data_IF_637965821419
#
_entry.id   IF_637965821419
#
_cell.length_a   1.000
_cell.length_b   1.000
_cell.length_c   1.000
_cell.angle_alpha   90.00
_cell.angle_beta   90.00
_cell.angle_gamma   90.00
#
_symmetry.space_group_name_H-M   'P 1'
#
loop_
_entity.id
_entity.type
_entity.pdbx_description
1 polymer ?
#
# COMPACT_ATOMS: atom_id res chain seq x y z
N UNK A 1 -20.84 23.96 5.49
CA UNK A 1 -19.66 23.12 5.59
C UNK A 1 -18.69 23.08 5.85
N UNK A 2 -18.31 23.87 4.16
CA UNK A 2 -16.19 24.12 4.29
C UNK A 2 -15.73 25.28 5.30
N UNK A 3 -16.66 25.93 5.46
CA UNK A 3 -15.76 27.01 6.88
C UNK A 3 -15.41 26.45 7.77
N UNK A 4 -16.17 25.07 8.58
CA UNK A 4 -16.16 24.60 9.68
C UNK A 4 -14.99 22.95 9.37
N UNK A 5 -14.15 22.72 8.44
CA UNK A 5 -13.76 21.63 7.56
C UNK A 5 -12.47 22.80 7.28
N UNK A 6 -12.24 24.05 7.56
CA UNK A 6 -10.91 25.59 7.15
C UNK A 6 -10.32 25.35 8.73
N UNK A 7 -11.70 25.83 9.14
CA UNK A 7 -11.46 25.95 11.00
C UNK A 7 -10.74 24.53 11.60
N UNK A 8 -10.84 23.64 11.16
CA UNK A 8 -10.55 22.63 12.26
C UNK A 8 -9.25 21.84 11.37
N UNK A 9 -9.19 21.81 10.16
CA UNK A 9 -7.73 22.09 9.36
C UNK A 9 -6.22 23.21 9.74
N UNK A 10 -7.29 24.49 10.24
CA UNK A 10 -6.16 25.33 10.75
C UNK A 10 -5.93 25.17 12.45
N UNK A 11 -6.70 24.59 13.13
CA UNK A 11 -6.54 24.54 14.62
C UNK A 11 -5.37 23.04 14.60
N UNK A 12 -5.96 22.14 13.61
CA UNK A 12 -4.60 20.70 13.64
C UNK A 12 -3.48 21.09 13.18
N UNK A 13 -3.60 22.13 12.18
CA UNK A 13 -2.00 22.94 11.15
C UNK A 13 -1.44 23.55 12.46
N UNK A 14 -1.95 24.49 13.16
CA UNK A 14 -1.42 25.32 14.27
C UNK A 14 -1.33 24.38 15.34
N UNK A 15 -1.42 23.65 15.51
CA UNK A 15 -1.25 22.27 16.79
C UNK A 15 0.04 21.29 16.45
N UNK A 16 0.29 21.28 15.25
CA UNK A 16 1.39 20.53 14.70
C UNK A 16 2.83 21.43 13.82
N UNK A 17 2.02 22.61 13.64
CA UNK A 17 3.53 23.61 13.10
C UNK A 17 3.54 24.56 14.26
N UNK A 18 2.82 25.14 15.28
CA UNK A 18 3.25 25.75 15.93
C UNK A 18 4.41 25.47 16.55
N UNK A 19 5.89 26.16 16.17
CA UNK A 19 6.45 26.60 17.34
C UNK A 19 6.75 27.11 18.35
N UNK A 20 5.53 27.64 18.91
CA UNK A 20 5.10 28.19 20.08
C UNK A 20 4.04 27.73 21.06
N UNK A 21 3.52 26.40 21.05
CA UNK A 21 3.63 25.68 22.37
C UNK A 21 4.52 25.17 23.02
N UNK A 22 5.57 26.22 23.31
CA UNK A 22 5.93 25.83 24.40
C UNK A 22 5.27 24.82 25.98
N UNK A 23 4.93 23.80 25.56
CA UNK A 23 4.15 23.34 27.09
C UNK A 23 5.61 23.02 27.83
N UNK A 24 5.03 23.71 29.02
CA UNK A 24 5.61 23.51 30.48
C UNK A 24 6.02 22.48 30.87
N UNK A 25 7.18 22.18 31.13
CA UNK A 25 7.61 21.24 31.43
C UNK A 25 6.87 20.95 33.08
N UNK A 26 6.12 20.21 33.00
CA UNK A 26 5.70 20.00 34.60
C UNK A 26 6.18 18.17 35.22
N UNK A 27 6.25 18.08 36.25
CA UNK A 27 6.34 16.83 37.18
C UNK A 27 4.97 16.32 37.53
N UNK A 28 4.97 14.99 37.35
CA UNK A 28 3.52 14.69 37.24
C UNK A 28 3.57 13.19 38.04
N UNK A 29 2.68 12.97 39.05
CA UNK A 29 2.75 11.78 39.64
C UNK A 29 2.31 10.65 38.72
N UNK A 30 2.88 9.38 38.71
CA UNK A 30 3.08 8.62 37.70
C UNK A 30 1.88 7.98 38.01
N UNK A 31 0.62 7.79 39.13
CA UNK A 31 0.32 6.89 39.21
C UNK A 31 -1.16 7.97 38.48
N UNK A 32 -0.85 9.04 38.09
CA UNK A 32 -2.15 9.65 37.42
C UNK A 32 -1.69 9.87 35.93
N UNK A 33 -1.01 8.93 35.30
CA UNK A 33 -0.40 8.83 33.62
C UNK A 33 -1.12 7.24 33.32
N UNK A 34 -1.98 7.52 32.58
CA UNK A 34 -2.49 6.22 32.19
C UNK A 34 -2.13 5.92 30.67
N UNK A 35 -2.03 5.10 30.57
CA UNK A 35 -1.42 4.62 29.01
C UNK A 35 -2.36 4.51 27.76
N UNK A 36 -2.13 5.09 26.60
CA UNK A 36 -2.92 5.20 25.84
C UNK A 36 -2.90 3.99 24.86
N UNK A 37 -4.85 3.88 25.23
CA UNK A 37 -5.56 2.10 24.84
C UNK A 37 -5.14 2.01 22.81
N UNK A 38 -4.57 2.57 22.29
CA UNK A 38 -4.81 2.87 20.94
C UNK A 38 -2.82 2.79 20.38
N UNK A 39 -1.87 2.68 21.41
CA UNK A 39 -0.58 2.35 21.40
C UNK A 39 -0.23 0.95 20.20
N UNK A 40 0.24 1.10 19.24
CA UNK A 40 0.39 -0.11 18.47
C UNK A 40 1.64 -1.13 18.82
N UNK A 41 2.00 -0.69 19.93
CA UNK A 41 3.47 -1.17 20.21
C UNK A 41 3.34 -1.81 21.97
N UNK A 42 2.76 -3.28 21.54
CA UNK A 42 2.29 -4.02 23.06
C UNK A 42 3.61 -4.87 23.83
N UNK A 43 4.56 -5.30 22.60
CA UNK A 43 5.84 -5.93 22.67
C UNK A 43 6.97 -5.29 22.71
N UNK A 44 7.92 -5.46 24.17
CA UNK A 44 9.26 -4.48 24.37
C UNK A 44 10.10 -5.49 24.87
N UNK A 45 11.24 -5.04 24.42
CA UNK A 45 12.54 -6.25 24.85
C UNK A 45 13.01 -5.53 26.08
N UNK A 46 12.61 -6.64 26.90
CA UNK A 46 13.35 -6.29 28.84
C UNK A 46 14.33 -6.07 28.57
N UNK A 47 15.60 -6.50 28.04
CA UNK A 47 17.17 -6.09 28.27
C UNK A 47 16.82 -4.63 28.09
N UNK A 48 16.58 -4.07 26.59
CA UNK A 48 16.37 -2.65 26.46
C UNK A 48 15.58 -1.50 27.38
N UNK A 49 14.67 -2.07 27.93
CA UNK A 49 14.16 -1.26 28.79
C UNK A 49 14.98 -1.12 30.30
N UNK A 50 15.58 -2.16 30.73
CA UNK A 50 16.56 -2.23 31.65
C UNK A 50 17.38 -1.65 31.64
N UNK A 51 18.29 -2.01 30.64
CA UNK A 51 19.38 -0.71 30.46
C UNK A 51 18.44 0.80 30.29
N UNK A 52 17.24 1.31 29.21
CA UNK A 52 17.28 2.21 30.14
C UNK A 52 16.60 3.16 31.10
N UNK A 53 16.30 2.02 32.37
CA UNK A 53 15.88 2.25 33.40
C UNK A 53 17.14 2.42 34.12
N UNK A 54 18.71 1.89 34.18
CA UNK A 54 19.65 1.80 34.50
C UNK A 54 20.31 3.31 34.10
N UNK A 55 19.90 3.83 32.95
CA UNK A 55 20.47 5.28 32.31
C UNK A 55 19.25 6.67 33.41
N UNK A 56 18.19 5.88 33.08
CA UNK A 56 17.47 6.79 34.17
C UNK A 56 17.29 7.12 35.38
N UNK A 57 17.86 6.20 36.04
CA UNK A 57 18.24 6.16 37.47
C UNK A 57 19.79 6.77 37.85
N UNK A 58 20.91 6.92 36.84
CA UNK A 58 21.75 7.54 36.62
C UNK A 58 21.76 9.10 36.49
N UNK A 59 21.12 9.26 35.52
CA UNK A 59 21.35 10.62 34.45
C UNK A 59 19.61 11.43 34.57
N UNK A 60 18.55 10.88 35.34
CA UNK A 60 17.42 11.30 34.95
C UNK A 60 16.62 11.25 34.19
N UNK A 61 15.34 11.74 34.18
CA UNK A 61 14.70 11.85 32.50
C UNK A 61 15.31 13.12 31.88
N UNK A 62 15.90 12.30 30.81
CA UNK A 62 16.72 13.65 29.86
C UNK A 62 15.62 14.31 29.06
N UNK A 63 14.45 13.60 28.25
CA UNK A 63 13.69 13.93 27.71
C UNK A 63 12.08 13.84 28.19
N UNK A 64 11.43 14.93 28.68
CA UNK A 64 10.04 14.47 29.10
C UNK A 64 8.92 13.94 28.18
N UNK A 65 8.05 13.01 28.99
CA UNK A 65 7.23 12.42 28.41
C UNK A 65 6.38 13.30 27.59
N UNK A 66 5.03 13.18 27.10
CA UNK A 66 4.44 14.08 26.54
C UNK A 66 2.81 13.18 26.79
N UNK A 67 1.96 14.21 27.10
CA UNK A 67 0.93 13.75 28.09
C UNK A 67 -0.27 14.72 27.38
N UNK A 68 -1.61 13.87 27.53
CA UNK A 68 -2.65 15.25 27.36
C UNK A 68 -3.73 14.62 28.50
N UNK A 69 -4.41 16.22 29.02
CA UNK A 69 -5.58 16.20 29.91
C UNK A 69 -6.79 15.36 29.82
N UNK A 70 -6.91 14.37 30.57
CA UNK A 70 -8.36 13.60 30.19
C UNK A 70 -9.12 14.39 31.66
N UNK A 71 -10.28 14.24 31.79
CA UNK A 71 -11.04 13.63 33.14
C UNK A 71 -10.70 13.67 34.14
N UNK A 72 -10.02 12.35 34.18
CA UNK A 72 -9.12 11.86 35.74
C UNK A 72 -7.33 12.07 35.49
N UNK A 73 -6.98 12.83 35.25
CA UNK A 73 -5.13 12.82 35.14
C UNK A 73 -4.61 12.82 33.35
N UNK A 74 -4.31 12.10 33.59
CA UNK A 74 -3.88 12.08 32.05
C UNK A 74 -3.46 10.74 30.93
N UNK A 75 -3.69 10.92 29.89
CA UNK A 75 -3.14 9.86 29.13
C UNK A 75 -1.73 10.25 28.23
N UNK A 76 -1.13 9.05 28.30
CA UNK A 76 0.04 9.24 27.59
C UNK A 76 0.00 9.49 25.78
N UNK A 77 0.64 10.51 25.46
CA UNK A 77 0.67 10.50 23.74
C UNK A 77 2.02 9.99 23.28
N UNK A 78 3.13 9.85 23.89
CA UNK A 78 4.19 9.73 23.67
C UNK A 78 5.57 9.63 24.73
N UNK A 79 5.93 8.18 24.52
CA UNK A 79 7.25 7.99 25.66
C UNK A 79 7.25 7.21 26.39
N UNK A 80 6.74 5.94 25.65
CA UNK A 80 5.84 4.68 26.35
C UNK A 80 6.86 3.93 26.71
N UNK A 81 8.39 3.82 26.15
CA UNK A 81 9.30 3.04 27.08
C UNK A 81 9.60 4.17 28.06
N UNK A 82 9.83 5.14 28.10
CA UNK A 82 10.71 6.32 29.26
C UNK A 82 9.55 6.07 30.04
N UNK A 83 8.04 5.89 30.20
CA UNK A 83 7.11 5.97 31.06
C UNK A 83 7.41 4.62 31.72
N UNK A 84 7.71 3.14 31.29
CA UNK A 84 7.71 2.13 31.64
C UNK A 84 9.19 2.17 32.35
N UNK A 85 10.30 2.45 31.69
CA UNK A 85 11.61 2.70 32.16
C UNK A 85 11.68 3.38 33.48
N UNK A 86 10.83 4.39 33.91
CA UNK A 86 10.50 5.23 34.82
C UNK A 86 10.11 4.74 35.99
N UNK A 87 9.01 3.65 35.41
CA UNK A 87 8.37 2.89 36.61
C UNK A 87 8.93 1.58 37.37
N UNK A 88 10.02 1.17 36.18
CA UNK A 88 11.48 0.14 36.58
C UNK A 88 12.29 0.64 37.47
N UNK A 89 12.57 1.61 37.73
CA UNK A 89 13.68 2.21 38.91
C UNK A 89 13.07 3.11 39.81
N UNK A 90 11.69 3.22 39.72
CA UNK A 90 11.00 3.25 41.21
C UNK A 90 11.15 4.80 41.39
N UNK A 91 10.78 5.34 40.24
CA UNK A 91 10.31 6.84 40.29
C UNK A 91 8.70 7.03 40.49
N UNK A 92 8.57 8.35 41.47
CA UNK A 92 6.82 8.47 41.82
C UNK A 92 6.43 9.80 40.71
N UNK A 93 7.62 10.53 40.27
CA UNK A 93 6.81 11.64 39.83
C UNK A 93 8.11 11.81 38.36
N UNK A 94 7.50 12.28 37.34
CA UNK A 94 8.33 12.20 36.16
C UNK A 94 7.77 13.59 34.89
N UNK A 95 8.69 13.83 34.77
CA UNK A 95 8.89 15.07 33.49
C UNK A 95 7.75 15.04 32.68
N UNK A 96 7.00 16.06 32.43
CA UNK A 96 5.90 15.69 31.31
C UNK A 96 5.85 16.98 30.43
N UNK A 97 5.26 16.75 29.48
CA UNK A 97 4.99 18.51 28.11
C UNK A 97 3.38 17.68 27.87
N UNK A 98 2.67 18.46 28.74
CA UNK A 98 1.17 18.66 28.49
C UNK A 98 0.83 19.07 27.40
N UNK A 99 0.34 18.91 26.49
CA UNK A 99 -0.25 19.17 25.40
C UNK A 99 -1.75 19.06 25.27
N UNK A 100 -2.92 20.28 25.10
CA UNK A 100 -3.92 20.37 24.85
C UNK A 100 -4.32 20.05 23.25
N UNK A 101 -5.03 18.32 23.73
CA UNK A 101 -5.14 17.69 22.44
C UNK A 101 -6.88 16.93 22.68
N UNK A 102 -7.40 16.74 21.07
CA UNK A 102 -8.25 15.58 21.13
C UNK A 102 -7.71 14.70 21.28
N UNK A 103 -8.50 13.00 22.04
CA UNK A 103 -8.51 12.01 21.84
C UNK A 103 -7.83 11.52 20.15
N UNK A 104 -8.58 12.08 19.13
CA UNK A 104 -7.78 11.73 17.60
C UNK A 104 -6.73 12.49 17.65
N UNK A 105 -6.57 13.74 18.44
CA UNK A 105 -4.97 14.72 18.14
C UNK A 105 -4.36 13.64 18.84
N UNK A 106 -4.54 13.21 19.70
CA UNK A 106 -3.48 12.01 20.64
C UNK A 106 -3.19 10.92 19.58
N UNK A 107 -4.15 10.17 19.14
CA UNK A 107 -4.03 9.23 17.85
C UNK A 107 -3.33 9.30 17.22
N UNK A 108 -3.57 10.53 16.48
CA UNK A 108 -3.20 10.53 15.20
C UNK A 108 -1.12 11.25 15.40
N UNK A 109 -1.07 12.01 16.48
CA UNK A 109 0.79 12.21 16.96
C UNK A 109 1.21 11.00 17.07
N UNK A 110 0.37 10.18 17.71
CA UNK A 110 1.10 8.45 18.07
C UNK A 110 1.43 7.82 17.06
N UNK A 111 0.15 7.80 16.25
CA UNK A 111 0.66 7.32 14.26
C UNK A 111 1.71 7.72 13.96
N UNK A 112 2.15 9.16 13.92
CA UNK A 112 2.99 9.99 12.94
C UNK A 112 4.70 9.78 13.79
N UNK A 113 4.43 9.50 15.38
CA UNK A 113 5.29 9.37 15.90
C UNK A 113 6.30 7.46 15.21
N UNK A 114 5.31 6.72 15.58
CA UNK A 114 5.36 5.49 15.32
C UNK A 114 6.05 5.54 13.48
N UNK A 115 5.21 5.95 12.82
CA UNK A 115 5.62 6.17 11.56
C UNK A 115 7.09 6.62 10.82
N UNK A 116 7.84 7.96 12.25
CA UNK A 116 9.39 7.95 11.75
C UNK A 116 9.92 7.19 12.54
N UNK A 117 9.81 6.11 12.43
CA UNK A 117 11.08 4.72 13.57
C UNK A 117 11.64 4.37 12.22
N UNK A 118 13.02 3.95 12.32
CA UNK A 118 14.08 3.82 10.98
C UNK A 118 13.75 2.14 10.54
N UNK A 119 12.97 1.31 11.43
CA UNK A 119 13.01 -0.01 11.43
C UNK A 119 11.18 -0.46 10.95
N UNK A 120 10.08 0.58 10.45
CA UNK A 120 9.07 0.05 9.59
C UNK A 120 9.54 -0.27 8.50
N UNK A 121 9.12 -1.67 7.51
CA UNK A 121 9.09 -1.63 6.54
C UNK A 121 7.94 -0.88 5.59
N UNK A 122 8.38 -0.57 4.16
CA UNK A 122 7.46 -0.33 3.29
C UNK A 122 5.78 -0.54 3.28
N UNK A 123 5.41 -1.71 3.55
CA UNK A 123 4.12 -2.36 4.26
C UNK A 123 3.38 -1.61 5.12
N UNK A 124 4.00 -1.47 5.76
CA UNK A 124 4.11 -1.27 7.82
C UNK A 124 3.65 0.48 7.47
N UNK A 125 4.36 1.57 6.41
CA UNK A 125 4.00 2.83 6.19
C UNK A 125 2.98 2.80 5.59
N UNK A 126 2.32 2.09 4.41
CA UNK A 126 1.62 2.11 3.99
C UNK A 126 0.24 1.59 4.63
N UNK A 127 -0.27 1.18 5.28
CA UNK A 127 -1.05 0.28 6.47
C UNK A 127 -1.26 1.79 7.36
N UNK A 128 0.05 2.23 7.98
CA UNK A 128 -0.38 3.65 8.63
C UNK A 128 -1.18 4.60 8.03
N UNK A 129 -0.40 5.04 6.68
CA UNK A 129 -1.20 6.21 5.93
C UNK A 129 -2.51 5.76 5.41
N UNK A 130 -2.68 4.45 5.28
CA UNK A 130 -4.19 3.77 5.38
C UNK A 130 -5.03 3.93 6.31
N UNK A 131 -4.43 4.05 7.60
CA UNK A 131 -5.05 4.58 8.84
C UNK A 131 -5.21 5.60 8.97
N UNK A 132 -4.27 6.82 8.89
CA UNK A 132 -4.56 8.18 8.06
C UNK A 132 -5.48 8.62 7.71
N UNK A 133 -5.49 7.91 6.19
CA UNK A 133 -7.14 8.40 5.72
C UNK A 133 -8.73 7.85 5.94
N UNK A 134 -8.86 6.66 6.53
CA UNK A 134 -9.71 6.14 7.02
C UNK A 134 -10.26 6.41 8.15
N UNK A 135 -9.21 6.51 8.98
CA UNK A 135 -9.52 6.84 10.74
C UNK A 135 -10.13 8.50 10.98
N UNK A 136 -9.10 9.33 10.20
CA UNK A 136 -8.93 10.91 10.35
C UNK A 136 -9.65 11.38 9.21
N UNK A 137 -10.15 10.76 8.10
CA UNK A 137 -10.61 11.43 7.02
C UNK A 137 -10.17 12.22 6.16
N UNK A 138 -8.48 12.29 6.01
CA UNK A 138 -7.40 13.00 5.78
C UNK A 138 -7.60 12.99 4.00
N UNK A 139 -7.78 13.50 3.05
CA UNK A 139 -6.83 13.11 1.71
C UNK A 139 -5.54 12.74 1.68
N UNK A 140 -5.09 12.23 0.63
CA UNK A 140 -3.80 11.64 0.33
C UNK A 140 -2.83 13.17 0.06
N UNK A 141 -3.31 14.10 -0.19
CA UNK A 141 -2.73 15.41 -0.33
C UNK A 141 -2.51 16.01 1.36
N UNK A 142 -3.07 16.10 2.11
CA UNK A 142 -3.35 16.31 3.70
C UNK A 142 -2.00 15.39 4.24
N UNK A 143 -2.04 13.88 3.89
CA UNK A 143 -1.09 12.94 4.11
C UNK A 143 0.60 13.32 4.07
N UNK A 144 0.10 13.70 2.90
CA UNK A 144 1.82 13.90 1.73
C UNK A 144 2.11 15.19 2.78
N UNK A 145 1.07 16.43 3.27
CA UNK A 145 2.08 17.69 3.14
C UNK A 145 2.63 17.55 5.02
N UNK A 146 1.56 16.53 5.82
CA UNK A 146 2.23 16.23 7.29
C UNK A 146 3.48 15.27 7.46
N UNK A 147 3.75 14.09 6.46
CA UNK A 147 4.73 13.68 6.07
C UNK A 147 6.15 14.44 5.41
N UNK A 148 5.66 15.67 5.05
CA UNK A 148 6.88 16.29 3.59
C UNK A 148 7.23 15.39 2.86
N UNK A 149 6.22 14.36 2.50
CA UNK A 149 6.40 13.86 0.76
C UNK A 149 5.58 14.25 -0.10
N UNK A 150 5.40 13.67 -0.94
CA UNK A 150 4.68 14.17 -2.07
C UNK A 150 3.75 12.82 -2.20
N UNK A 151 1.98 14.13 -2.96
CA UNK A 151 0.82 13.18 -3.19
C UNK A 151 1.09 11.73 -3.77
N UNK A 152 1.97 11.45 -4.52
CA UNK A 152 2.12 10.91 -5.84
C UNK A 152 2.67 9.76 -4.94
N UNK A 153 4.01 9.91 -4.25
CA UNK A 153 5.17 8.88 -3.23
C UNK A 153 3.54 8.37 -2.27
N UNK A 154 2.94 8.83 -1.55
CA UNK A 154 1.48 9.03 -0.47
C UNK A 154 0.72 8.01 -1.44
N UNK A 155 0.36 8.02 -2.75
CA UNK A 155 -0.72 7.38 -3.69
C UNK A 155 0.23 6.07 -4.11
N UNK A 156 1.69 6.01 -4.28
CA UNK A 156 2.15 4.65 -4.69
C UNK A 156 2.63 3.91 -3.13
N UNK A 157 2.46 4.19 -2.47
CA UNK A 157 2.46 3.49 -1.04
C UNK A 157 1.14 2.92 -0.87
N UNK A 158 0.34 3.52 -0.97
CA UNK A 158 -1.12 3.01 -0.58
C UNK A 158 -1.26 1.94 -2.31
N UNK A 159 -0.54 2.10 -2.89
CA UNK A 159 -0.92 1.20 -4.18
C UNK A 159 -0.06 -0.69 -3.85
N UNK A 160 0.67 -0.38 -2.84
CA UNK A 160 1.28 -1.42 -2.39
C UNK A 160 -0.03 -2.05 -1.22
N UNK A 161 -0.71 -1.78 -1.01
CA UNK A 161 -1.84 -2.62 0.03
C UNK A 161 -2.34 -3.34 -1.32
N UNK A 162 -2.98 -3.32 -2.64
CA UNK A 162 -2.99 -4.06 -3.20
C UNK A 162 -2.74 -5.62 -3.32
N UNK A 163 -1.61 -5.80 -3.07
CA UNK A 163 -0.54 -7.17 -3.15
C UNK A 163 -1.20 -7.46 -2.20
N UNK A 164 -1.69 -9.51 -2.13
CA UNK A 164 -2.31 -9.81 -1.33
C UNK A 164 -1.16 -10.58 -0.19
N UNK A 165 -2.22 -10.59 1.08
CA UNK A 165 -1.46 -10.85 2.19
C UNK A 165 0.10 -11.55 1.76
N UNK A 166 -0.35 -12.89 1.54
CA UNK A 166 1.03 -14.11 1.40
C UNK A 166 2.39 -13.74 0.62
N UNK A 167 2.04 -12.51 -0.64
CA UNK A 167 3.08 -12.26 -1.65
C UNK A 167 3.46 -10.71 -0.30
N UNK A 168 2.93 -10.50 -0.05
CA UNK A 168 3.99 -8.90 1.07
C UNK A 168 4.59 -10.09 2.18
N UNK A 169 3.99 -10.82 2.97
CA UNK A 169 4.88 -11.67 3.27
C UNK A 169 6.35 -12.28 2.85
N UNK A 170 5.56 -13.01 1.85
CA UNK A 170 7.35 -13.28 1.27
C UNK A 170 8.08 -12.26 0.60
N UNK A 171 7.83 -10.86 -0.09
CA UNK A 171 8.67 -9.82 -0.41
C UNK A 171 9.18 -9.46 0.68
N UNK A 172 8.99 -9.63 1.84
CA UNK A 172 9.55 -8.95 2.71
C UNK A 172 10.18 -9.86 3.14
N UNK A 173 10.16 -11.67 3.65
CA UNK A 173 10.91 -12.70 3.72
C UNK A 173 12.02 -12.41 2.98
N UNK A 174 11.70 -12.43 1.70
CA UNK A 174 13.00 -12.61 0.45
C UNK A 174 13.73 -11.14 0.61
N UNK A 175 13.46 -10.56 1.32
CA UNK A 175 13.99 -8.82 1.22
C UNK A 175 14.02 -8.13 -0.29
N UNK A 176 13.33 -8.02 -0.35
CA UNK A 176 12.91 -7.48 -2.00
C UNK A 176 13.03 -5.74 -1.38
N UNK A 177 13.06 -5.08 -1.57
CA UNK A 177 12.50 -4.18 -2.47
C UNK A 177 11.67 -3.30 -2.37
N UNK A 178 11.11 -2.14 -2.25
CA UNK A 178 9.89 -0.96 -2.62
C UNK A 178 9.25 -1.32 -4.19
N UNK A 179 10.68 -0.79 -5.20
CA UNK A 179 10.54 -0.97 -6.18
C UNK A 179 9.88 -2.63 -6.66
N UNK A 180 10.74 -3.19 -6.62
CA UNK A 180 10.28 -4.60 -6.69
C UNK A 180 8.96 -5.37 -6.34
N UNK A 181 8.19 -5.30 -5.45
CA UNK A 181 6.68 -4.54 -4.85
C UNK A 181 6.29 -3.95 -5.78
N UNK A 182 6.73 -2.67 -6.06
CA UNK A 182 5.66 -2.05 -6.71
C UNK A 182 5.75 -2.30 -8.49
N UNK A 183 6.70 -3.14 -8.93
CA UNK A 183 6.91 -3.62 -10.18
C UNK A 183 6.00 -4.60 -10.30
N UNK A 184 5.63 -5.55 -9.07
CA UNK A 184 4.53 -6.69 -8.95
C UNK A 184 3.38 -6.39 -9.16
N UNK A 185 2.69 -5.34 -8.95
CA UNK A 185 1.69 -4.75 -9.08
C UNK A 185 0.91 -4.42 -10.60
N UNK A 186 1.62 -4.68 -11.30
CA UNK A 186 1.54 -5.07 -12.36
C UNK A 186 0.95 -6.23 -13.09
N UNK A 187 1.01 -7.77 -12.23
CA UNK A 187 0.83 -8.79 -12.35
C UNK A 187 -0.35 -9.23 -11.74
N UNK A 188 -1.72 -9.17 -12.51
CA UNK A 188 -3.22 -9.16 -11.71
C UNK A 188 -3.04 -10.73 -11.40
N UNK A 189 -3.02 -11.56 -11.90
CA UNK A 189 -3.13 -13.02 -11.32
C UNK A 189 -2.23 -13.32 -10.65
N UNK A 190 -2.90 -13.73 -9.67
CA UNK A 190 -2.08 -14.25 -8.05
C UNK A 190 -1.06 -15.59 -8.16
N UNK A 191 -1.44 -16.85 -9.17
CA UNK A 191 -0.57 -17.67 -9.50
C UNK A 191 0.34 -17.09 -10.10
N UNK A 192 0.23 -16.26 -11.19
CA UNK A 192 1.41 -15.36 -11.79
C UNK A 192 2.74 -15.08 -11.38
N UNK A 193 2.23 -14.17 -10.31
CA UNK A 193 2.40 -13.10 -9.46
C UNK A 193 3.12 -14.03 -8.32
N UNK A 194 2.95 -14.84 -7.84
CA UNK A 194 3.30 -16.26 -6.64
C UNK A 194 4.58 -16.30 -7.97
N UNK A 195 4.89 -17.20 -8.88
CA UNK A 195 5.66 -17.50 -9.51
C UNK A 195 7.01 -16.52 -9.88
N UNK A 196 6.30 -15.46 -10.75
CA UNK A 196 6.77 -14.52 -10.64
C UNK A 196 8.42 -14.27 -9.19
N UNK A 197 7.46 -14.18 -8.19
CA UNK A 197 7.90 -13.88 -6.77
C UNK A 197 9.18 -14.35 -6.85
N UNK A 198 9.01 -16.19 -6.98
CA UNK A 198 10.16 -17.24 -6.82
C UNK A 198 11.10 -16.90 -7.95
N UNK A 199 10.80 -16.85 -8.97
CA UNK A 199 12.05 -16.89 -10.12
C UNK A 199 13.08 -15.61 -9.64
N UNK A 200 12.40 -14.76 -9.16
CA UNK A 200 13.13 -13.16 -8.88
C UNK A 200 13.97 -13.60 -7.51
N UNK A 201 13.93 -14.51 -6.58
CA UNK A 201 14.42 -14.96 -5.33
C UNK A 201 15.36 -15.77 -5.97
N UNK A 202 14.93 -17.11 -6.28
CA UNK A 202 15.77 -18.16 -6.96
C UNK A 202 17.32 -17.68 -7.87
N UNK A 203 16.64 -16.35 -8.73
CA UNK A 203 17.61 -15.87 -9.38
C UNK A 203 18.35 -14.65 -9.01
N UNK A 204 18.11 -14.10 -7.72
CA UNK A 204 18.73 -12.95 -7.61
C UNK A 204 18.20 -11.54 -7.97
N UNK A 205 17.58 -11.46 -8.93
CA UNK A 205 16.73 -10.43 -10.00
C UNK A 205 17.40 -9.05 -9.01
N UNK A 206 17.60 -8.16 -9.61
CA UNK A 206 17.73 -6.74 -9.32
C UNK A 206 16.59 -6.50 -10.40
N UNK A 207 16.28 -4.45 -9.59
CA UNK A 207 14.95 -4.62 -9.87
C UNK A 207 14.79 -4.28 -11.53
N UNK A 208 15.98 -3.59 -12.43
CA UNK A 208 15.31 -3.79 -14.06
C UNK A 208 15.49 -4.60 -14.68
N UNK A 209 15.87 -5.84 -14.03
CA UNK A 209 15.97 -7.25 -14.54
C UNK A 209 14.65 -8.11 -13.94
N UNK A 210 13.83 -7.60 -12.89
CA UNK A 210 12.07 -7.78 -12.32
C UNK A 210 11.30 -6.99 -12.95
N UNK A 211 11.65 -5.90 -13.50
CA UNK A 211 10.89 -5.34 -14.54
C UNK A 211 10.65 -5.87 -15.73
N UNK A 212 11.68 -6.24 -16.55
CA UNK A 212 12.11 -6.50 -17.87
C UNK A 212 11.24 -8.01 -18.05
N UNK A 213 11.75 -9.03 -16.92
CA UNK A 213 10.58 -10.35 -16.70
C UNK A 213 9.23 -10.09 -16.60
N UNK A 214 8.84 -9.10 -15.82
CA UNK A 214 7.54 -8.87 -15.97
C UNK A 214 6.85 -8.16 -16.98
N UNK A 215 7.38 -7.59 -17.69
CA UNK A 215 7.07 -6.97 -19.42
C UNK A 215 6.94 -8.09 -20.41
N UNK A 216 8.45 -9.33 -19.73
CA UNK A 216 8.40 -10.39 -20.69
C UNK A 216 6.83 -11.11 -20.46
N UNK A 217 6.79 -11.94 -19.46
CA UNK A 217 5.39 -12.49 -18.86
C UNK A 217 4.44 -11.78 -19.51
N UNK A 218 4.13 -10.71 -18.85
CA UNK A 218 2.79 -9.76 -19.33
C UNK A 218 2.38 -9.97 -20.84
N UNK A 219 3.60 -9.72 -21.98
CA UNK A 219 3.46 -9.95 -23.47
C UNK A 219 3.05 -11.24 -23.97
N UNK A 220 4.09 -12.20 -23.01
CA UNK A 220 3.49 -13.85 -23.36
C UNK A 220 1.89 -14.21 -23.12
N UNK A 221 2.30 -13.18 -22.28
CA UNK A 221 0.15 -13.73 -20.95
C UNK A 221 -0.98 -12.99 -22.34
N UNK A 222 -0.73 -11.78 -22.98
CA UNK A 222 -1.14 -11.20 -24.19
C UNK A 222 -1.52 -11.89 -25.49
N UNK A 223 -0.46 -12.13 -25.97
CA UNK A 223 -0.35 -13.26 -27.19
C UNK A 223 -1.17 -14.44 -26.87
N UNK A 224 -0.89 -14.66 -25.78
CA UNK A 224 -1.65 -16.52 -25.45
C UNK A 224 -3.60 -16.06 -25.46
N UNK A 225 -3.31 -15.15 -24.56
CA UNK A 225 -5.33 -14.62 -24.34
C UNK A 225 -5.26 -14.37 -26.08
N UNK A 226 -4.68 -13.23 -26.74
CA UNK A 226 -5.32 -13.15 -28.19
C UNK A 226 -5.55 -14.34 -29.36
N UNK A 227 -4.20 -15.56 -28.86
CA UNK A 227 -4.32 -16.60 -29.58
C UNK A 227 -5.25 -17.71 -29.56
N UNK A 228 -6.06 -17.51 -28.02
CA UNK A 228 -7.12 -18.66 -27.27
C UNK A 228 -8.37 -17.56 -27.60
N UNK A 229 -8.36 -16.25 -27.62
CA UNK A 229 -9.75 -15.71 -28.06
C UNK A 229 -10.11 -16.09 -30.31
N UNK A 230 -8.54 -15.34 -30.54
CA UNK A 230 -8.70 -16.27 -32.34
C UNK A 230 -9.16 -17.65 -32.46
N UNK A 231 -8.81 -19.02 -31.61
CA UNK A 231 -8.98 -20.08 -31.64
C UNK A 231 -10.58 -20.55 -31.03
N UNK A 232 -11.10 -19.28 -30.35
CA UNK A 232 -12.52 -19.74 -29.94
C UNK A 232 -13.53 -18.87 -30.92
N UNK A 233 -12.89 -17.67 -32.03
CA UNK A 233 -13.75 -17.57 -33.32
C UNK A 233 -13.45 -18.28 -34.15
N UNK A 234 -12.77 -19.12 -34.26
CA UNK A 234 -11.87 -20.03 -35.56
C UNK A 234 -12.98 -21.08 -35.55
N UNK A 235 -13.91 -21.57 -34.13
CA UNK A 235 -14.55 -22.62 -34.36
C UNK A 235 -15.83 -21.76 -35.04
N UNK A 236 -16.01 -20.86 -35.00
CA UNK A 236 -16.80 -21.12 -36.23
C UNK A 236 -16.81 -21.17 -37.15
N UNK A 237 -17.47 -21.96 -38.34
CA UNK A 237 -16.86 -22.12 -39.90
C UNK A 237 -17.63 -21.24 -40.34
N UNK A 238 -18.83 -20.38 -39.70
CA UNK A 238 -20.11 -19.58 -40.21
C UNK A 238 -19.27 -18.44 -41.09
N UNK A 239 -18.37 -18.17 -40.07
CA UNK A 239 -17.55 -16.72 -40.02
C UNK A 239 -16.42 -16.96 -41.74
N UNK A 240 -15.81 -17.90 -42.07
CA UNK A 240 -15.03 -18.29 -42.88
C UNK A 240 -16.17 -18.10 -44.25
N UNK A 241 -17.45 -19.30 -44.20
CA UNK A 241 -18.09 -19.55 -45.09
C UNK A 241 -19.14 -17.92 -45.53
N UNK A 242 -18.90 -17.19 -44.79
CA UNK A 242 -19.87 -15.83 -45.10
C UNK A 242 -18.68 -14.96 -45.64
N UNK A 243 -17.57 -14.86 -45.11
CA UNK A 243 -16.64 -14.30 -46.20
C UNK A 243 -16.24 -14.75 -47.78
N UNK A 244 -15.86 -16.18 -47.30
CA UNK A 244 -15.88 -16.57 -49.19
C UNK A 244 -17.25 -16.06 -49.55
N UNK A 245 -18.51 -16.53 -49.53
CA UNK A 245 -19.40 -15.76 -49.73
C UNK A 245 -20.04 -14.46 -50.51
N UNK A 246 -19.20 -13.69 -49.27
CA UNK A 246 -19.66 -12.08 -49.63
C UNK A 246 -18.09 -11.91 -50.22
N UNK A 247 -17.17 -12.89 -50.90
CA UNK A 247 -15.75 -12.49 -51.84
C UNK A 247 -16.33 -12.77 -52.75
N UNK A 248 -17.26 -13.90 -53.76
CA UNK A 248 -17.85 -14.21 -54.54
C UNK A 248 -18.78 -13.52 -54.60
N UNK A 249 -19.88 -12.45 -54.28
CA UNK A 249 -20.83 -11.83 -54.56
C UNK A 249 -19.81 -10.21 -54.84
N UNK A 250 -18.91 -10.03 -54.42
CA UNK A 250 -18.29 -9.10 -54.70
C UNK A 250 -17.56 -9.24 -56.44
N UNK A 251 -17.03 -10.27 -56.47
CA UNK A 251 -16.57 -10.36 -57.66
C UNK A 251 -17.94 -10.83 -58.89
N UNK A 252 -18.87 -11.81 -58.25
CA UNK A 252 -20.38 -11.12 -59.57
C UNK A 252 -20.70 -9.88 -59.42
N UNK A 253 -20.64 -9.02 -59.06
CA UNK A 253 -20.57 -7.51 -58.80
C UNK A 253 -20.29 -6.95 -59.88
N UNK A 254 -18.87 -7.57 -59.43
CA UNK A 254 -17.90 -6.69 -60.43
C UNK A 254 -17.51 -7.04 -61.96
N UNK A 255 -18.74 -8.15 -62.64
CA UNK A 255 -18.69 -8.73 -63.88
C UNK A 255 -18.25 -9.94 -63.65
N UNK A 256 -17.09 -10.34 -63.08
CA UNK A 256 -16.49 -11.62 -63.36
C UNK A 256 -17.89 -13.00 -62.87
N UNK A 257 -18.07 -13.49 -64.16
CA UNK A 257 -18.99 -15.01 -64.28
C UNK A 257 -17.93 -16.11 -63.25
N UNK A 258 -18.27 -16.08 -61.92
CA UNK A 258 -17.46 -17.13 -61.19
C UNK A 258 -18.53 -18.13 -60.99
N UNK A 259 -18.29 -19.22 -61.28
CA UNK A 259 -19.13 -20.18 -61.11
C UNK A 259 -18.74 -20.90 -59.60
N UNK A 260 -19.30 -21.14 -59.03
CA UNK A 260 -19.22 -21.76 -57.60
C UNK A 260 -20.20 -22.82 -56.72
N UNK A 261 -19.48 -24.14 -56.73
CA UNK A 261 -20.07 -25.00 -55.63
C UNK A 261 -19.60 -25.43 -54.78
N UNK A 262 -20.76 -25.47 -53.80
CA UNK A 262 -20.55 -25.62 -52.73
C UNK A 262 -21.31 -27.53 -52.09
N UNK A 263 -20.30 -28.09 -51.48
CA UNK A 263 -20.61 -29.55 -51.07
C UNK A 263 -20.79 -29.58 -49.54
N UNK A 264 -21.60 -29.79 -49.05
CA UNK A 264 -21.26 -30.39 -47.23
C UNK A 264 -21.38 -31.35 -47.37
N UNK A 265 -20.13 -31.93 -47.02
CA UNK A 265 -19.92 -33.12 -46.12
C UNK A 265 -19.97 -33.25 -44.86
N UNK A 266 -19.88 -35.13 -43.96
CA UNK A 266 -20.15 -34.21 -42.48
C UNK A 266 -18.28 -34.08 -42.38
N UNK A 267 -17.45 -34.43 -42.46
CA UNK A 267 -16.39 -33.82 -41.95
C UNK A 267 -16.08 -32.56 -42.66
N UNK A 268 -16.26 -31.98 -43.31
CA UNK A 268 -15.54 -30.78 -44.04
C UNK A 268 -16.99 -30.20 -44.90
N UNK A 269 -16.52 -29.02 -45.64
CA UNK A 269 -17.22 -28.02 -46.21
C UNK A 269 -16.77 -28.07 -47.82
N UNK A 270 -16.89 -28.42 -48.89
CA UNK A 270 -15.69 -28.08 -49.88
C UNK A 270 -16.81 -26.85 -50.79
N UNK A 271 -15.72 -25.95 -51.09
CA UNK A 271 -15.65 -24.61 -51.74
C UNK A 271 -15.23 -24.94 -52.81
N UNK A 272 -15.89 -24.71 -54.42
CA UNK A 272 -15.09 -24.52 -55.37
C UNK A 272 -15.67 -23.78 -56.49
N UNK A 273 -14.33 -22.19 -56.53
CA UNK A 273 -14.68 -21.42 -57.56
C UNK A 273 -14.10 -21.46 -58.76
N UNK A 274 -14.78 -21.24 -59.89
CA UNK A 274 -14.01 -20.99 -60.82
C UNK A 274 -14.41 -19.64 -61.52
N UNK A 275 -13.07 -19.55 -61.92
CA UNK A 275 -13.37 -18.02 -62.51
C UNK A 275 -12.44 -18.51 -63.74
N UNK A 276 -13.19 -17.75 -65.00
CA UNK A 276 -13.16 -17.68 -66.14
C UNK A 276 -11.67 -16.49 -66.19
N UNK A 277 -10.82 -17.01 -66.97
CA UNK A 277 -9.70 -15.81 -66.97
C UNK A 277 -9.83 -14.97 -68.30
#
# INVERSE_FOLDING_TARGET
MAAAKLKILDAISSAILNEKTVGRVIEIDMDRIYPNPNQPRRIFDSEELEDLAASIKTNGLIQPITVRRVDVGFELVAGERRLRAARLCGMTEIACIVIETTERGSAMMSLVENMQRKDLNFFEEAEAIKVMIDLFGLTQEDVAVRLGKTQSAVANKLRLLRLNRNDRIKIIEYGFTERHARALLKVENDEMRENIIREIYERKLNVDNTERLIDNVMKRDKELRRIKKCRGAFRDVRLFVNTINHAIEVMQAAGINAEVTKKNEKEYIEYVVRIPN
#
